data_IF_976167444847
#
_entry.id   IF_976167444847
#
_cell.length_a   1.000
_cell.length_b   1.000
_cell.length_c   1.000
_cell.angle_alpha   90.00
_cell.angle_beta   90.00
_cell.angle_gamma   90.00
#
_symmetry.space_group_name_H-M   'P 1'
#
loop_
_entity.id
_entity.type
_entity.pdbx_description
1 polymer ?
#
# COMPACT_ATOMS: atom_id res chain seq x y z
N UNK A 1 21.72 0.84 28.35
CA UNK A 1 21.11 2.38 28.11
C UNK A 1 21.44 2.54 26.26
N UNK A 2 21.06 1.29 25.34
CA UNK A 2 21.12 1.76 23.95
C UNK A 2 19.25 1.69 23.37
N UNK A 3 18.39 1.71 23.91
CA UNK A 3 17.32 1.47 23.54
C UNK A 3 16.49 2.41 23.40
N UNK A 4 16.51 3.59 23.74
CA UNK A 4 15.72 4.84 23.97
C UNK A 4 16.61 5.48 22.91
N UNK A 5 17.78 5.00 22.63
CA UNK A 5 18.67 6.50 21.37
C UNK A 5 18.33 6.24 20.11
N UNK A 6 18.17 4.39 20.11
CA UNK A 6 17.53 3.58 18.52
C UNK A 6 15.71 3.97 18.62
N UNK A 7 15.46 4.25 19.53
CA UNK A 7 13.51 4.30 19.53
C UNK A 7 13.89 6.25 18.84
N UNK A 8 14.48 6.77 19.28
CA UNK A 8 14.44 8.57 19.22
C UNK A 8 15.02 8.42 17.56
N UNK A 9 15.79 8.04 17.31
CA UNK A 9 16.45 8.18 15.81
C UNK A 9 15.31 7.75 14.92
N UNK A 10 14.70 6.16 15.01
CA UNK A 10 13.66 5.76 14.38
C UNK A 10 12.24 6.60 14.25
N UNK A 11 12.02 7.73 15.08
CA UNK A 11 10.56 7.76 15.37
C UNK A 11 11.27 9.13 14.73
N UNK A 12 12.23 9.93 14.03
CA UNK A 12 12.97 10.81 13.56
C UNK A 12 12.77 10.59 12.22
N UNK A 13 13.39 9.15 11.83
CA UNK A 13 13.27 8.63 10.19
C UNK A 13 12.02 8.54 9.70
N UNK A 14 10.95 8.05 10.64
CA UNK A 14 9.33 8.02 10.52
C UNK A 14 8.80 9.16 10.47
N UNK A 15 9.09 10.41 10.99
CA UNK A 15 8.52 11.19 10.77
C UNK A 15 9.11 12.18 9.63
N UNK A 16 9.99 12.01 8.92
CA UNK A 16 10.94 12.58 7.85
C UNK A 16 10.62 11.84 6.77
N UNK A 17 9.93 10.54 6.91
CA UNK A 17 10.22 9.66 5.64
C UNK A 17 8.38 9.49 5.86
N UNK A 18 7.56 9.68 6.42
CA UNK A 18 6.28 10.40 6.21
C UNK A 18 5.83 11.35 5.88
N UNK A 19 6.78 12.67 6.68
CA UNK A 19 6.64 13.99 5.17
C UNK A 19 6.72 14.03 4.18
N UNK A 20 8.45 13.21 3.79
CA UNK A 20 8.51 13.37 2.29
C UNK A 20 7.72 12.41 1.59
N UNK A 21 7.17 11.38 2.36
CA UNK A 21 5.96 10.75 1.27
C UNK A 21 4.74 11.40 0.94
N UNK A 22 4.38 11.98 1.71
CA UNK A 22 3.72 12.95 1.98
C UNK A 22 3.19 13.86 1.10
N UNK A 23 4.67 14.76 0.51
CA UNK A 23 4.90 15.46 -0.08
C UNK A 23 4.78 15.23 -1.22
N UNK A 24 5.86 14.07 -1.61
CA UNK A 24 5.39 13.14 -2.73
C UNK A 24 4.09 12.48 -3.67
N UNK A 25 3.00 12.48 -2.28
CA UNK A 25 2.05 12.02 -2.41
C UNK A 25 1.12 13.10 -3.16
N UNK A 26 1.38 14.78 -2.57
CA UNK A 26 0.93 15.31 -3.15
C UNK A 26 1.38 15.22 -4.90
N UNK A 27 2.93 15.71 -4.86
CA UNK A 27 3.50 16.28 -6.70
C UNK A 27 3.36 15.01 -6.84
N UNK A 28 3.34 13.94 -6.89
CA UNK A 28 3.11 13.03 -7.59
C UNK A 28 2.31 12.16 -7.97
N UNK A 29 1.30 12.41 -6.70
CA UNK A 29 -0.18 11.74 -6.74
C UNK A 29 -0.27 10.44 -6.25
N UNK A 30 -0.97 9.30 -6.72
CA UNK A 30 -0.93 8.21 -6.24
C UNK A 30 0.59 6.99 -6.26
N UNK A 31 1.48 7.80 -6.88
CA UNK A 31 3.03 7.69 -6.64
C UNK A 31 3.98 7.01 -5.23
N UNK A 32 3.14 8.60 -4.74
CA UNK A 32 3.93 8.20 -3.60
C UNK A 32 3.76 7.06 -2.18
N UNK A 33 2.68 6.47 -2.83
CA UNK A 33 2.22 5.47 -1.69
C UNK A 33 3.41 4.19 -1.76
N UNK A 34 3.81 3.74 -3.52
CA UNK A 34 4.73 3.18 -3.22
C UNK A 34 6.06 3.73 -2.58
N UNK A 35 6.50 4.63 -2.92
CA UNK A 35 7.16 4.96 -1.97
C UNK A 35 7.55 4.80 -0.53
N UNK A 36 6.48 5.58 0.10
CA UNK A 36 5.90 5.28 1.59
C UNK A 36 6.60 4.15 1.99
N UNK A 37 6.12 2.70 1.12
CA UNK A 37 5.86 1.32 1.29
C UNK A 37 7.87 0.84 1.18
N UNK A 38 8.48 1.36 0.38
CA UNK A 38 9.59 1.44 0.24
C UNK A 38 10.66 1.19 1.24
N UNK A 39 10.60 2.89 1.91
CA UNK A 39 11.02 3.43 2.69
C UNK A 39 10.79 2.65 4.24
N UNK A 40 9.61 2.44 4.51
CA UNK A 40 9.03 1.62 5.62
C UNK A 40 9.84 0.48 5.17
N UNK A 41 10.15 -0.30 4.67
CA UNK A 41 10.25 -1.33 4.60
C UNK A 41 12.18 -1.68 4.56
N UNK A 42 12.53 -0.30 4.35
CA UNK A 42 14.07 -0.44 4.79
C UNK A 42 14.47 0.38 6.05
N UNK A 43 13.24 0.95 6.68
CA UNK A 43 13.79 1.48 7.80
C UNK A 43 12.75 0.33 9.05
N UNK A 44 12.61 -0.97 8.67
CA UNK A 44 12.21 -1.96 9.48
C UNK A 44 12.96 -2.79 9.44
N UNK A 45 13.73 -2.99 8.42
CA UNK A 45 14.62 -4.17 7.64
C UNK A 45 15.78 -4.65 8.95
N UNK A 46 15.99 -3.41 9.64
CA UNK A 46 16.72 -4.11 11.12
C UNK A 46 16.27 -4.46 12.40
N UNK A 47 14.62 -4.77 12.23
CA UNK A 47 14.08 -5.31 12.99
C UNK A 47 13.12 -6.36 12.96
N UNK A 48 13.36 -7.77 12.73
CA UNK A 48 12.34 -8.88 13.05
C UNK A 48 11.18 -8.90 12.26
N UNK A 49 10.62 -8.51 11.52
CA UNK A 49 9.14 -7.81 10.71
C UNK A 49 9.97 -8.62 9.15
N UNK A 50 9.19 -9.48 8.59
CA UNK A 50 8.99 -9.86 7.25
C UNK A 50 8.59 -8.87 6.25
N UNK A 51 8.60 -8.60 5.23
CA UNK A 51 8.40 -7.61 4.31
C UNK A 51 6.56 -7.87 4.28
N UNK A 52 6.25 -9.05 4.45
CA UNK A 52 4.86 -9.23 4.60
C UNK A 52 4.07 -8.53 5.58
N UNK A 53 5.04 -8.69 6.72
CA UNK A 53 4.13 -7.69 7.86
C UNK A 53 3.77 -6.28 7.83
N UNK A 54 4.78 -5.82 6.92
CA UNK A 54 4.46 -4.45 6.48
C UNK A 54 4.29 -3.87 5.41
N UNK A 55 3.57 -5.10 4.04
CA UNK A 55 2.56 -5.16 3.22
C UNK A 55 0.97 -5.04 3.92
N UNK A 56 1.12 -6.08 4.72
CA UNK A 56 -0.29 -6.45 5.90
C UNK A 56 -0.70 -5.24 6.73
N UNK A 57 0.45 -4.59 7.07
CA UNK A 57 0.19 -3.14 7.81
C UNK A 57 -0.47 -2.56 7.04
N UNK A 58 -0.23 -2.65 5.57
CA UNK A 58 -0.65 -1.04 4.74
C UNK A 58 -1.97 -1.48 4.18
N UNK A 59 -2.38 -2.67 3.77
CA UNK A 59 -3.56 -3.17 3.42
C UNK A 59 -4.50 -3.07 4.65
N UNK A 60 -4.36 -3.09 6.40
CA UNK A 60 -4.93 -3.31 6.89
C UNK A 60 -5.26 -1.49 7.22
N UNK A 61 -4.59 -0.73 6.86
CA UNK A 61 -4.79 0.78 7.07
C UNK A 61 -5.65 0.83 5.61
N UNK A 62 -5.58 0.41 4.36
CA UNK A 62 -6.29 0.66 3.21
C UNK A 62 -7.88 0.67 3.69
N UNK A 63 -7.86 -0.64 4.58
CA UNK A 63 -9.24 -1.19 4.61
C UNK A 63 -10.60 0.03 5.29
N UNK A 64 -9.96 0.91 6.48
CA UNK A 64 -11.01 1.84 7.13
C UNK A 64 -10.85 2.56 6.44
N UNK A 65 -10.16 2.93 5.30
CA UNK A 65 -9.91 4.17 4.22
C UNK A 65 -10.62 4.00 3.17
N UNK A 66 -10.98 2.70 2.45
CA UNK A 66 -11.88 2.43 1.40
C UNK A 66 -13.40 2.05 1.78
N UNK A 67 -13.28 1.71 3.28
CA UNK A 67 -14.57 1.67 4.15
C UNK A 67 -15.59 3.40 4.57
N UNK A 68 -14.72 4.53 4.31
CA UNK A 68 -15.10 5.36 4.69
C UNK A 68 -15.41 6.22 3.37
N UNK A 69 -14.70 5.93 1.87
CA UNK A 69 -14.58 6.14 0.63
C UNK A 69 -16.20 5.66 0.36
N UNK A 70 -16.23 4.54 0.40
CA UNK A 70 -17.54 3.98 -0.32
C UNK A 70 -18.54 4.30 0.80
N UNK A 71 -18.73 4.33 1.86
CA UNK A 71 -19.77 5.58 3.23
C UNK A 71 -19.87 7.08 2.12
N UNK A 72 -18.75 7.44 2.02
CA UNK A 72 -19.13 8.68 1.15
C UNK A 72 -19.54 8.88 -0.07
N UNK A 73 -19.38 7.71 -0.74
CA UNK A 73 -19.85 7.27 -2.15
C UNK A 73 -21.54 7.56 -2.17
N UNK A 74 -21.53 6.23 -1.01
CA UNK A 74 -23.52 6.03 -0.96
C UNK A 74 -24.00 7.36 -0.44
N UNK A 75 -23.41 8.14 0.27
CA UNK A 75 -23.76 9.07 0.82
C UNK A 75 -24.32 10.31 -0.61
N UNK A 76 -23.31 10.41 -1.11
CA UNK A 76 -23.27 11.26 -2.26
C UNK A 76 -24.24 10.73 -3.66
N UNK A 77 -24.88 9.53 -3.53
CA UNK A 77 -25.81 9.32 -4.96
C UNK A 77 -24.57 8.45 -5.85
N UNK A 78 -23.45 8.89 -5.57
CA UNK A 78 -22.67 8.73 -6.92
C UNK A 78 -22.73 7.01 -7.27
N UNK A 79 -23.13 6.04 -6.48
CA UNK A 79 -23.06 4.84 -6.86
C UNK A 79 -23.32 4.98 -8.57
N UNK A 80 -22.85 4.34 -9.76
CA UNK A 80 -23.43 3.83 -10.93
C UNK A 80 -24.57 3.09 -11.24
N UNK A 81 -25.50 3.19 -10.90
CA UNK A 81 -26.53 3.02 -11.33
C UNK A 81 -27.36 1.61 -12.06
N UNK A 82 -26.36 1.11 -12.52
CA UNK A 82 -26.53 0.20 -13.95
C UNK A 82 -25.27 -1.24 -13.72
N UNK A 83 -24.25 -0.99 -13.16
CA UNK A 83 -23.39 -2.43 -12.94
C UNK A 83 -22.28 -2.58 -11.81
N UNK A 84 -22.66 -2.13 -10.76
CA UNK A 84 -22.11 -2.31 -9.21
C UNK A 84 -21.53 -3.89 -9.38
N UNK A 85 -22.96 -4.08 -9.82
CA UNK A 85 -22.89 -6.05 -9.05
C UNK A 85 -21.97 -6.62 -9.66
N UNK A 86 -21.37 -5.81 -11.15
CA UNK A 86 -20.73 -6.77 -12.16
C UNK A 86 -18.96 -6.80 -11.70
N UNK A 87 -18.86 -5.31 -11.61
CA UNK A 87 -17.99 -5.15 -11.34
C UNK A 87 -16.91 -5.19 -9.64
N UNK A 88 -18.31 -5.45 -8.55
CA UNK A 88 -18.29 -6.46 -7.30
C UNK A 88 -17.86 -7.76 -6.92
N UNK A 89 -18.25 -8.55 -7.77
CA UNK A 89 -18.05 -9.94 -7.87
C UNK A 89 -16.39 -10.48 -8.08
N UNK A 90 -16.01 -9.78 -9.56
CA UNK A 90 -14.50 -9.95 -9.37
C UNK A 90 -14.01 -9.42 -8.83
N UNK A 91 -13.77 -7.97 -8.24
CA UNK A 91 -13.06 -7.36 -7.04
C UNK A 91 -13.66 -8.31 -5.78
N UNK A 92 -14.55 -9.24 -4.85
CA UNK A 92 -14.30 -9.20 -4.21
C UNK A 92 -13.71 -10.88 -4.24
N UNK A 93 -13.76 -11.69 -5.28
CA UNK A 93 -13.06 -12.51 -5.91
C UNK A 93 -11.68 -12.78 -5.66
N UNK A 94 -11.58 -10.86 -6.63
CA UNK A 94 -10.11 -10.82 -6.69
C UNK A 94 -9.20 -10.85 -5.40
N UNK A 95 -9.96 -10.41 -4.41
CA UNK A 95 -9.41 -9.78 -3.07
C UNK A 95 -8.69 -11.17 -2.41
N UNK A 96 -9.98 -11.71 -2.17
CA UNK A 96 -10.31 -13.24 -1.50
C UNK A 96 -8.57 -14.28 -2.22
N UNK A 97 -9.11 -14.38 -3.46
CA UNK A 97 -7.51 -15.02 -4.28
C UNK A 97 -6.31 -14.33 -4.01
N UNK A 98 -6.51 -12.97 -4.04
CA UNK A 98 -4.97 -12.27 -3.84
C UNK A 98 -4.54 -12.37 -2.11
N UNK A 99 -5.52 -12.20 -1.84
CA UNK A 99 -5.49 -12.54 -0.15
C UNK A 99 -4.59 -13.82 0.52
N UNK A 100 -5.69 -15.31 0.05
CA UNK A 100 -5.19 -16.58 0.14
C UNK A 100 -3.88 -16.64 -0.26
N UNK A 101 -3.66 -16.15 -1.56
CA UNK A 101 -2.47 -16.03 -2.35
C UNK A 101 -1.19 -15.75 -2.02
N UNK A 102 -1.23 -14.77 -1.18
CA UNK A 102 -0.64 -13.85 -0.20
C UNK A 102 0.60 -14.69 0.92
N UNK A 103 -0.35 -15.52 1.33
CA UNK A 103 0.09 -16.31 2.78
C UNK A 103 0.81 -17.74 2.10
N UNK A 104 0.50 -17.97 0.62
CA UNK A 104 1.46 -19.04 0.24
C UNK A 104 2.90 -18.81 -0.73
N UNK A 105 2.31 -17.14 -0.62
CA UNK A 105 3.73 -16.83 -1.87
C UNK A 105 5.19 -16.29 -1.36
N UNK A 106 5.64 -16.78 -1.05
CA UNK A 106 7.42 -16.10 -0.43
C UNK A 106 7.42 -14.49 -0.37
N UNK A 107 8.12 -13.56 0.38
CA UNK A 107 7.82 -12.28 0.47
C UNK A 107 8.47 -12.44 -0.91
N UNK A 108 9.78 -13.13 -1.23
CA UNK A 108 10.68 -12.23 -2.33
C UNK A 108 9.57 -12.29 -3.82
N UNK A 109 8.84 -13.05 -3.13
CA UNK A 109 8.04 -13.27 -5.05
C UNK A 109 7.41 -12.33 -5.05
N UNK A 110 6.14 -11.88 -4.31
CA UNK A 110 5.85 -10.39 -3.71
C UNK A 110 6.25 -9.30 -3.61
N UNK A 111 7.73 -9.19 -3.49
CA UNK A 111 8.29 -7.88 -3.88
C UNK A 111 8.63 -7.92 -5.22
N UNK A 112 9.09 -9.01 -5.80
CA UNK A 112 9.23 -9.24 -7.48
C UNK A 112 8.25 -8.92 -7.88
N UNK A 113 6.88 -9.24 -7.71
CA UNK A 113 5.94 -8.93 -8.71
C UNK A 113 5.51 -7.59 -8.67
N UNK A 114 5.26 -6.82 -7.29
CA UNK A 114 5.47 -5.32 -6.91
C UNK A 114 6.19 -4.52 -7.80
N UNK A 115 7.37 -4.80 -7.69
CA UNK A 115 8.18 -4.13 -8.65
C UNK A 115 8.46 -3.98 -10.54
N UNK A 116 7.88 -5.30 -10.71
CA UNK A 116 7.45 -5.77 -11.67
C UNK A 116 6.40 -4.69 -12.23
N UNK A 117 5.31 -4.90 -11.66
CA UNK A 117 4.10 -3.84 -11.89
C UNK A 117 4.16 -2.63 -11.97
N UNK A 118 5.46 -2.18 -10.96
CA UNK A 118 5.45 -0.62 -10.83
C UNK A 118 6.24 -0.41 -12.11
N UNK A 119 7.07 -1.04 -12.86
CA UNK A 119 8.39 -0.72 -13.95
C UNK A 119 7.29 -0.91 -14.84
N UNK A 120 6.21 -1.94 -14.78
CA UNK A 120 4.96 -1.92 -16.21
C UNK A 120 4.16 -0.53 -16.40
N UNK A 121 4.07 -0.23 -15.18
CA UNK A 121 2.78 0.99 -15.12
C UNK A 121 3.92 2.48 -15.47
N UNK A 122 5.10 2.60 -15.48
CA UNK A 122 5.67 3.08 -15.69
C UNK A 122 5.49 3.33 -16.75
N UNK A 123 6.36 2.59 -17.89
CA UNK A 123 6.56 2.21 -19.35
C UNK A 123 5.22 2.75 -20.17
N UNK A 124 4.31 1.74 -19.80
CA UNK A 124 2.95 2.31 -19.70
C UNK A 124 2.65 3.66 -20.21
N UNK A 125 2.99 4.33 -18.78
CA UNK A 125 2.85 6.29 -18.70
C UNK A 125 3.37 6.70 -19.78
N UNK A 126 4.58 6.14 -20.17
CA UNK A 126 5.71 7.18 -20.98
C UNK A 126 4.83 6.41 -22.76
N UNK A 127 4.63 5.14 -22.80
CA UNK A 127 4.20 5.21 -24.16
C UNK A 127 2.71 5.19 -24.66
N UNK A 128 1.88 5.39 -23.80
CA UNK A 128 0.36 6.10 -23.88
C UNK A 128 0.19 7.57 -23.08
#
# INVERSE_FOLDING_TARGET
>A
MNSQAKLASKRRLLLLGGLAAGFLNGLLGAGGGIVIVWILEKVLRDSTHDARDVFANALAVMLPISAMSTVSYAISGGLPEGNISRFLLPAVLGGLLGAFLLDRISTRSVKRLFCLLVILSGIVMVVR
#
